data_IF_139796575885
#
_entry.id   IF_139796575885
#
_cell.length_a   1.000
_cell.length_b   1.000
_cell.length_c   1.000
_cell.angle_alpha   90.00
_cell.angle_beta   90.00
_cell.angle_gamma   90.00
#
_symmetry.space_group_name_H-M   'P 1'
#
loop_
_entity.id
_entity.type
_entity.pdbx_description
1 polymer ?
#
# COMPACT_ATOMS: atom_id res chain seq x y z
N UNK A 1 9.61 -2.39 -0.23
CA UNK A 1 9.99 -3.51 0.39
C UNK A 1 10.23 -4.51 -0.51
N UNK A 2 10.70 -5.69 -0.47
CA UNK A 2 10.78 -6.77 -1.02
C UNK A 2 9.17 -7.84 -1.14
N UNK A 3 8.94 -7.57 -2.05
CA UNK A 3 7.25 -8.58 -2.19
C UNK A 3 7.54 -10.15 -1.74
N UNK A 4 8.71 -10.92 -1.89
CA UNK A 4 8.84 -11.96 -1.37
C UNK A 4 8.95 -12.27 0.39
N UNK A 5 9.65 -11.90 1.12
CA UNK A 5 9.85 -11.48 2.29
C UNK A 5 9.28 -10.59 2.88
N UNK A 6 8.19 -9.92 2.31
CA UNK A 6 8.01 -8.66 3.20
C UNK A 6 8.53 -7.39 4.01
N UNK A 7 10.37 -7.95 4.01
CA UNK A 7 11.76 -6.73 3.98
C UNK A 7 11.96 -5.69 3.65
N UNK A 8 13.02 -4.79 4.15
CA UNK A 8 13.65 -3.82 3.56
C UNK A 8 15.01 -4.35 2.70
N UNK A 9 16.12 -3.31 2.85
CA UNK A 9 17.18 -3.21 2.06
C UNK A 9 17.56 -2.86 1.18
N UNK A 10 18.52 -3.43 0.66
CA UNK A 10 18.65 -3.38 -0.67
C UNK A 10 17.87 -4.21 -2.27
N UNK A 11 17.21 -3.28 -2.71
CA UNK A 11 16.06 -3.62 -3.53
C UNK A 11 16.23 -3.44 -5.18
N UNK A 12 15.91 -4.43 -5.52
CA UNK A 12 15.63 -3.98 -7.35
C UNK A 12 14.49 -3.78 -7.40
N UNK A 13 14.62 -2.79 -8.18
CA UNK A 13 12.53 -2.27 -8.52
C UNK A 13 12.09 -2.77 -9.98
N UNK A 14 11.37 -3.19 -10.11
CA UNK A 14 10.79 -3.40 -11.13
C UNK A 14 10.70 -2.35 -12.62
N UNK A 15 10.83 -2.23 -13.24
CA UNK A 15 10.40 -1.25 -14.55
C UNK A 15 9.41 -1.38 -14.90
N UNK A 16 8.23 -2.69 -14.93
CA UNK A 16 7.12 -2.73 -15.41
C UNK A 16 5.92 -2.72 -14.25
N UNK A 17 6.54 -2.57 -12.82
CA UNK A 17 5.23 -2.72 -12.08
C UNK A 17 6.38 -1.99 -11.11
N UNK A 18 5.44 -2.02 -9.41
CA UNK A 18 5.36 -1.28 -8.38
C UNK A 18 6.53 -2.36 -7.41
N UNK A 19 6.53 -3.88 -7.85
CA UNK A 19 6.85 -4.74 -7.23
C UNK A 19 8.80 -4.45 -7.06
N UNK A 20 9.46 -4.66 -5.92
CA UNK A 20 10.86 -4.89 -5.70
C UNK A 20 11.27 -6.43 -4.79
N UNK A 21 12.17 -6.43 -5.33
CA UNK A 21 12.67 -7.85 -4.74
C UNK A 21 14.67 -7.10 -4.04
N UNK A 22 14.78 -7.58 -2.84
CA UNK A 22 15.69 -7.62 -2.32
C UNK A 22 17.09 -8.19 -2.46
N UNK A 23 18.31 -8.05 -2.47
CA UNK A 23 19.22 -8.86 -2.88
C UNK A 23 19.27 -9.90 -2.17
N UNK A 24 18.91 -10.29 -0.82
CA UNK A 24 18.69 -11.38 -0.31
C UNK A 24 17.82 -12.51 -0.68
N UNK A 25 16.77 -12.07 -1.23
CA UNK A 25 15.70 -12.65 -1.97
C UNK A 25 15.91 -13.56 -3.51
N UNK A 26 16.60 -12.25 -4.11
CA UNK A 26 17.15 -12.65 -5.88
C UNK A 26 18.92 -12.08 -5.40
N UNK A 27 19.35 -13.35 -5.48
CA UNK A 27 21.07 -13.43 -5.31
C UNK A 27 21.57 -13.24 -6.52
N UNK A 28 22.13 -12.04 -6.95
CA UNK A 28 22.71 -11.88 -8.21
C UNK A 28 24.20 -12.05 -7.72
N UNK A 29 25.00 -13.21 -8.73
CA UNK A 29 26.15 -13.58 -8.59
C UNK A 29 27.39 -12.25 -8.84
N UNK A 30 28.53 -12.32 -7.94
CA UNK A 30 29.06 -11.09 -7.48
C UNK A 30 29.59 -10.89 -8.78
N UNK A 31 30.19 -11.32 -9.88
CA UNK A 31 30.56 -10.59 -11.03
C UNK A 31 29.36 -9.87 -12.22
N UNK A 32 28.56 -9.96 -11.50
CA UNK A 32 27.21 -9.22 -12.44
C UNK A 32 26.46 -7.86 -11.89
N UNK A 33 27.24 -7.72 -10.33
CA UNK A 33 26.53 -6.76 -9.24
C UNK A 33 27.11 -5.29 -9.55
N UNK A 34 28.16 -5.07 -10.43
CA UNK A 34 28.20 -3.77 -11.39
C UNK A 34 27.30 -3.83 -12.46
N UNK A 35 27.08 -5.08 -12.96
CA UNK A 35 26.17 -4.40 -14.89
C UNK A 35 25.22 -4.46 -14.46
N UNK A 36 24.40 -5.25 -13.60
CA UNK A 36 22.69 -4.67 -13.18
C UNK A 36 22.39 -3.30 -12.76
N UNK A 37 23.41 -2.04 -12.61
CA UNK A 37 23.19 -0.82 -12.54
C UNK A 37 23.81 -0.30 -13.22
N UNK A 38 24.62 -0.58 -14.29
CA UNK A 38 24.41 0.31 -16.05
C UNK A 38 23.35 0.58 -16.23
N UNK A 39 23.48 1.93 -17.02
CA UNK A 39 22.24 2.47 -17.46
C UNK A 39 21.87 1.76 -18.97
N UNK A 40 20.64 1.53 -18.97
CA UNK A 40 19.92 0.69 -19.74
C UNK A 40 19.80 -0.38 -19.13
N UNK A 41 19.59 -1.21 -17.94
CA UNK A 41 19.82 -2.44 -17.46
C UNK A 41 18.21 -1.94 -17.17
N UNK A 42 16.89 -2.87 -16.77
CA UNK A 42 16.20 -3.05 -16.77
C UNK A 42 16.11 -4.01 -15.49
N UNK A 43 15.44 -4.34 -14.60
CA UNK A 43 14.78 -5.58 -13.73
C UNK A 43 13.39 -5.92 -14.11
N UNK A 44 13.09 -6.83 -14.30
CA UNK A 44 11.69 -7.79 -14.71
C UNK A 44 11.57 -8.45 -13.46
N UNK A 45 10.36 -8.03 -12.44
CA UNK A 45 10.25 -8.93 -11.28
C UNK A 45 9.12 -10.24 -11.60
N UNK A 46 9.45 -11.51 -11.28
CA UNK A 46 9.02 -12.40 -11.17
C UNK A 46 7.49 -12.43 -11.64
N UNK A 47 6.56 -12.18 -11.11
CA UNK A 47 5.10 -11.36 -11.90
C UNK A 47 4.74 -10.91 -12.87
N UNK A 48 5.74 -10.04 -13.15
CA UNK A 48 5.68 -9.37 -14.49
C UNK A 48 6.12 -10.97 -15.64
N UNK A 49 7.58 -11.38 -15.14
CA UNK A 49 7.54 -12.44 -16.44
C UNK A 49 6.66 -13.43 -16.53
N UNK A 50 5.80 -13.99 -15.13
CA UNK A 50 4.87 -15.29 -15.39
C UNK A 50 3.92 -14.65 -16.20
N UNK A 51 3.55 -13.17 -15.96
CA UNK A 51 2.28 -12.54 -16.82
C UNK A 51 2.84 -12.16 -17.90
N UNK A 52 4.06 -12.49 -18.67
CA UNK A 52 4.42 -12.18 -20.10
C UNK A 52 4.21 -13.34 -20.59
N UNK A 53 4.90 -14.75 -19.63
CA UNK A 53 4.72 -16.21 -20.36
C UNK A 53 3.45 -16.27 -20.55
N UNK A 54 2.26 -16.28 -19.64
CA UNK A 54 1.08 -16.13 -20.12
C UNK A 54 0.22 -15.64 -21.09
N UNK A 55 0.68 -14.27 -21.67
CA UNK A 55 0.75 -13.17 -22.52
C UNK A 55 0.62 -14.13 -24.00
N UNK A 56 2.07 -14.55 -24.16
CA UNK A 56 2.98 -14.71 -25.18
C UNK A 56 2.55 -16.24 -25.41
N UNK A 57 1.82 -17.53 -24.75
CA UNK A 57 0.96 -18.54 -25.19
C UNK A 57 2.57 -19.60 -25.47
N UNK A 58 3.77 -19.30 -24.92
CA UNK A 58 4.67 -19.87 -24.86
C UNK A 58 4.65 -20.71 -24.11
N UNK A 59 4.45 -22.44 -24.98
CA UNK A 59 4.25 -23.47 -24.15
C UNK A 59 5.42 -23.83 -23.26
N UNK A 60 6.80 -23.49 -23.05
CA UNK A 60 8.03 -23.87 -22.73
C UNK A 60 8.17 -22.91 -21.28
N UNK A 61 8.53 -23.66 -20.34
CA UNK A 61 8.73 -22.83 -19.53
C UNK A 61 9.77 -22.17 -19.66
N UNK A 62 9.81 -21.02 -19.85
CA UNK A 62 10.95 -20.02 -19.72
C UNK A 62 11.85 -20.06 -18.11
N UNK A 63 12.87 -19.77 -18.92
CA UNK A 63 13.76 -19.78 -17.25
C UNK A 63 13.90 -18.06 -17.15
N UNK A 64 13.70 -17.96 -15.73
CA UNK A 64 13.44 -16.30 -15.14
C UNK A 64 14.75 -16.06 -15.55
N UNK A 65 14.87 -14.55 -16.31
CA UNK A 65 16.20 -13.73 -16.76
C UNK A 65 15.29 -12.46 -16.48
N UNK A 66 15.90 -11.80 -14.99
CA UNK A 66 15.23 -10.88 -14.31
C UNK A 66 15.66 -9.24 -15.04
N UNK A 67 16.78 -9.38 -15.16
CA UNK A 67 17.40 -8.35 -16.17
C UNK A 67 17.14 -8.65 -17.48
N UNK A 68 17.16 -7.70 -18.47
CA UNK A 68 17.26 -7.53 -20.01
C UNK A 68 17.56 -6.30 -20.63
N UNK A 69 18.68 -6.25 -21.69
CA UNK A 69 18.73 -5.71 -22.89
C UNK A 69 19.91 -6.31 -23.13
N UNK A 70 20.41 -7.23 -22.95
CA UNK A 70 21.18 -8.43 -23.35
C UNK A 70 21.18 -9.51 -22.06
N UNK A 71 21.45 -10.81 -22.85
CA UNK A 71 21.07 -11.94 -21.41
C UNK A 71 22.89 -11.65 -20.63
N UNK A 72 22.49 -10.72 -19.59
CA UNK A 72 23.76 -10.17 -18.68
C UNK A 72 24.25 -11.47 -17.97
N UNK A 73 23.15 -11.91 -17.06
CA UNK A 73 23.13 -13.17 -16.41
C UNK A 73 23.35 -14.49 -17.35
N UNK A 74 24.24 -14.75 -17.98
CA UNK A 74 24.75 -16.74 -17.90
C UNK A 74 24.32 -17.25 -16.89
N UNK A 75 23.93 -17.11 -15.79
CA UNK A 75 23.44 -18.04 -14.83
C UNK A 75 22.38 -17.69 -14.01
N UNK A 76 21.41 -18.66 -14.30
CA UNK A 76 20.13 -18.21 -13.58
C UNK A 76 20.04 -17.52 -12.38
N UNK A 77 19.22 -16.24 -12.25
CA UNK A 77 19.48 -16.08 -10.10
C UNK A 77 18.64 -17.19 -9.69
N UNK A 78 18.98 -17.17 -8.54
CA UNK A 78 18.91 -18.01 -7.88
C UNK A 78 17.74 -17.25 -6.53
N UNK A 79 16.52 -17.49 -6.75
CA UNK A 79 15.68 -17.14 -5.40
C UNK A 79 15.70 -17.99 -4.34
N UNK A 80 16.18 -17.52 -3.09
CA UNK A 80 16.61 -17.75 -2.08
C UNK A 80 15.16 -18.33 -0.74
N UNK A 81 14.58 -17.46 -1.07
CA UNK A 81 13.57 -17.71 -0.16
C UNK A 81 12.31 -17.99 -0.32
N UNK A 82 11.38 -18.84 0.22
CA UNK A 82 10.11 -19.42 -0.18
C UNK A 82 9.17 -17.85 -0.01
N UNK A 83 8.20 -17.72 -1.09
CA UNK A 83 7.20 -17.10 -1.24
C UNK A 83 6.20 -16.81 0.10
N UNK A 84 6.18 -15.39 0.76
CA UNK A 84 5.91 -14.85 1.53
C UNK A 84 4.34 -14.78 0.93
N UNK A 85 4.22 -14.20 -0.10
CA UNK A 85 2.95 -13.83 -0.31
C UNK A 85 2.93 -14.45 -2.39
N UNK A 86 2.13 -14.66 -2.81
CA UNK A 86 1.47 -14.34 -4.56
C UNK A 86 2.71 -13.95 -5.22
N UNK A 87 2.88 -14.32 -6.13
CA UNK A 87 3.85 -13.55 -7.39
C UNK A 87 3.40 -12.56 -7.81
N UNK A 88 1.99 -12.70 -7.54
CA UNK A 88 1.45 -11.03 -8.14
C UNK A 88 0.81 -10.32 -7.22
N UNK A 89 1.32 -10.49 -6.06
CA UNK A 89 0.74 -10.03 -4.86
C UNK A 89 1.57 -8.38 -4.91
N UNK A 90 1.11 -7.42 -4.77
CA UNK A 90 1.72 -5.93 -5.05
C UNK A 90 1.67 -5.25 -3.34
N UNK A 91 2.47 -4.50 -2.92
CA UNK A 91 1.82 -3.44 -2.15
C UNK A 91 1.74 -2.49 -2.71
N UNK A 92 0.39 -1.73 -2.27
CA UNK A 92 0.06 -0.96 -2.47
C UNK A 92 0.30 0.13 -1.47
N UNK A 93 1.31 1.20 -2.05
CA UNK A 93 1.85 2.41 -1.57
C UNK A 93 1.21 3.81 -2.01
N UNK A 94 0.15 3.94 -3.19
CA UNK A 94 -0.51 4.82 -3.11
C UNK A 94 -1.38 5.67 -2.35
N UNK A 95 -1.58 7.13 -2.24
CA UNK A 95 -2.03 7.62 -1.36
C UNK A 95 -2.66 7.22 -1.00
N UNK A 96 -2.86 7.54 0.56
CA UNK A 96 -4.54 6.86 1.19
C UNK A 96 -4.23 7.23 2.34
N UNK A 97 -5.69 8.10 2.70
CA UNK A 97 -6.09 8.64 3.62
C UNK A 97 -6.90 7.58 4.45
N UNK A 98 -7.19 7.69 5.46
CA UNK A 98 -8.11 7.48 6.79
C UNK A 98 -8.43 8.44 7.74
N UNK A 99 -9.81 8.10 7.51
CA UNK A 99 -10.68 9.21 7.97
C UNK A 99 -11.44 8.34 9.28
N UNK A 100 -11.93 8.89 10.43
CA UNK A 100 -12.33 8.66 11.24
C UNK A 100 -13.31 9.51 11.53
N UNK A 101 -14.53 9.50 11.82
CA UNK A 101 -16.02 9.87 12.05
C UNK A 101 -16.23 9.30 13.79
N UNK A 102 -16.03 9.92 15.04
CA UNK A 102 -16.66 9.55 15.76
C UNK A 102 -17.76 10.14 16.65
N UNK A 103 -19.22 9.81 17.14
CA UNK A 103 -20.10 10.49 17.68
C UNK A 103 -19.13 10.91 18.91
N UNK A 104 -19.70 12.43 18.86
CA UNK A 104 -19.63 13.30 20.54
C UNK A 104 -19.85 12.39 22.13
N UNK A 105 -19.32 12.65 22.52
CA UNK A 105 -19.62 11.52 24.14
C UNK A 105 -18.67 9.90 23.98
N UNK A 106 -18.64 9.22 22.88
CA UNK A 106 -17.61 8.70 22.88
C UNK A 106 -16.06 9.23 22.86
N UNK A 107 -15.25 8.20 23.71
CA UNK A 107 -13.86 8.07 23.90
C UNK A 107 -13.28 7.49 22.86
N UNK A 108 -12.40 8.22 21.95
CA UNK A 108 -11.43 7.56 20.83
C UNK A 108 -10.04 7.13 21.31
N UNK A 109 -9.59 7.34 22.44
CA UNK A 109 -9.05 6.84 23.12
C UNK A 109 -8.77 5.25 23.06
N UNK A 110 -7.99 4.40 22.34
CA UNK A 110 -7.80 3.20 22.52
C UNK A 110 -8.80 1.68 21.14
N UNK A 111 -8.89 3.12 19.98
CA UNK A 111 -9.57 2.33 19.12
C UNK A 111 -8.19 1.85 18.29
N UNK A 112 -8.92 0.82 17.92
CA UNK A 112 -8.40 -0.43 16.66
C UNK A 112 -7.30 0.78 15.77
N UNK A 113 -8.29 1.81 15.03
CA UNK A 113 -7.71 3.03 13.85
C UNK A 113 -6.20 3.49 14.50
N UNK A 114 -6.12 4.03 15.39
CA UNK A 114 -4.96 4.07 15.23
C UNK A 114 -3.95 3.45 15.32
N UNK A 115 -3.93 2.22 15.88
CA UNK A 115 -3.13 1.06 15.87
C UNK A 115 -3.10 0.44 14.32
N UNK A 116 -3.97 0.81 13.67
CA UNK A 116 -4.05 0.61 11.62
C UNK A 116 -2.94 1.78 11.28
N UNK A 117 -3.72 2.99 11.77
CA UNK A 117 -2.55 4.33 11.17
C UNK A 117 -0.53 3.73 11.44
N UNK A 118 -0.81 3.35 12.69
CA UNK A 118 0.49 3.51 13.05
C UNK A 118 1.32 2.45 12.51
N UNK A 119 0.64 0.54 12.80
CA UNK A 119 1.37 0.15 11.78
C UNK A 119 1.12 -0.03 10.22
N UNK A 120 0.72 1.25 9.31
CA UNK A 120 0.68 0.95 8.07
C UNK A 120 1.75 2.25 8.07
N UNK A 121 1.95 3.22 8.85
CA UNK A 121 2.91 4.61 8.98
C UNK A 121 4.53 4.08 8.47
N UNK A 122 4.86 2.83 8.79
CA UNK A 122 6.07 2.68 8.04
C UNK A 122 6.12 2.19 6.69
N UNK A 123 4.94 1.86 5.90
CA UNK A 123 5.00 1.50 4.98
C UNK A 123 4.59 2.58 3.64
N UNK A 124 4.08 3.67 4.45
CA UNK A 124 3.91 4.87 2.90
C UNK A 124 5.27 6.02 3.60
N UNK A 125 5.19 7.08 2.55
CA UNK A 125 6.10 7.70 2.70
C UNK A 125 5.26 9.13 3.57
N UNK A 126 5.69 10.16 4.39
CA UNK A 126 4.66 10.36 5.20
C UNK A 126 3.87 11.85 5.10
N UNK A 127 4.25 12.00 3.91
CA UNK A 127 3.01 12.59 2.70
C UNK A 127 1.78 12.05 2.47
N UNK A 128 1.81 10.69 2.17
CA UNK A 128 0.96 9.90 1.40
C UNK A 128 -0.15 9.08 2.27
N UNK A 129 0.43 9.14 3.64
CA UNK A 129 -0.54 8.31 4.33
C UNK A 129 -0.98 9.57 5.62
N UNK A 130 -2.05 9.86 5.01
CA UNK A 130 -3.49 11.03 5.72
C UNK A 130 -3.70 10.35 6.86
N UNK A 131 -3.73 10.84 8.29
CA UNK A 131 -4.78 10.31 9.36
C UNK A 131 -5.96 11.76 9.12
N UNK A 132 -6.88 11.27 9.75
CA UNK A 132 -7.72 12.63 9.89
C UNK A 132 -9.23 12.22 10.64
N UNK A 133 -8.93 12.46 12.12
CA UNK A 133 -10.28 12.36 12.77
C UNK A 133 -11.10 13.71 13.10
N UNK A 134 -12.40 12.96 13.18
CA UNK A 134 -13.77 14.18 12.95
C UNK A 134 -14.80 13.77 13.90
N UNK A 135 -14.56 14.67 14.97
CA UNK A 135 -16.01 14.69 15.91
C UNK A 135 -17.24 14.84 15.47
N UNK A 136 -18.44 14.19 15.00
CA UNK A 136 -19.84 14.36 14.43
C UNK A 136 -20.73 14.56 15.97
N UNK A 137 -21.19 15.91 16.07
CA UNK A 137 -22.78 16.10 16.73
C UNK A 137 -23.61 16.53 16.38
N UNK A 138 -25.14 16.11 16.16
CA UNK A 138 -25.87 16.54 15.39
C UNK A 138 -27.13 16.71 16.43
N UNK A 139 -26.69 16.99 17.88
CA UNK A 139 -27.82 17.15 18.69
C UNK A 139 -28.35 18.52 18.34
N UNK A 140 -27.61 19.39 17.85
CA UNK A 140 -28.59 20.84 17.58
C UNK A 140 -28.18 21.25 16.30
N UNK A 141 -29.13 22.44 15.75
CA UNK A 141 -28.81 22.70 14.20
C UNK A 141 -27.46 23.82 14.01
N UNK A 142 -27.04 24.27 15.51
CA UNK A 142 -26.06 24.90 15.42
C UNK A 142 -24.77 24.15 15.53
N UNK A 143 -24.48 22.83 16.24
CA UNK A 143 -23.23 21.85 15.34
C UNK A 143 -23.28 21.02 14.94
N UNK A 144 -25.12 21.03 14.42
CA UNK A 144 -24.13 20.21 12.53
C UNK A 144 -24.08 21.50 11.56
N UNK A 145 -24.48 22.45 11.57
CA UNK A 145 -23.94 23.25 10.55
C UNK A 145 -22.32 23.46 10.68
N UNK A 146 -21.54 23.69 12.17
CA UNK A 146 -20.43 23.72 12.41
C UNK A 146 -19.63 22.72 11.93
N UNK A 147 -20.46 21.27 12.12
CA UNK A 147 -19.96 19.78 11.30
C UNK A 147 -19.69 20.03 9.79
N UNK A 148 -21.08 20.28 9.48
CA UNK A 148 -20.92 21.00 7.86
C UNK A 148 -19.57 21.06 7.21
N UNK A 149 -19.22 22.46 8.37
CA UNK A 149 -17.99 23.72 7.77
C UNK A 149 -16.73 22.57 7.89
N UNK A 150 -16.54 21.93 9.04
CA UNK A 150 -15.17 20.93 9.00
C UNK A 150 -14.95 20.30 8.08
N UNK A 151 -16.15 19.16 7.45
CA UNK A 151 -16.40 17.98 6.73
C UNK A 151 -16.10 18.70 5.08
N UNK A 152 -16.57 19.75 4.98
CA UNK A 152 -16.12 20.84 3.59
C UNK A 152 -15.06 21.14 3.46
N UNK A 153 -14.38 21.59 4.70
CA UNK A 153 -12.92 21.77 4.72
C UNK A 153 -11.72 20.54 4.64
N UNK A 154 -12.71 19.13 5.04
CA UNK A 154 -12.04 17.98 5.13
C UNK A 154 -11.72 17.45 3.42
N UNK A 155 -12.93 17.47 2.86
CA UNK A 155 -13.12 17.28 1.34
C UNK A 155 -12.10 18.15 0.41
N UNK A 156 -11.77 19.37 0.90
CA UNK A 156 -10.45 20.23 0.44
C UNK A 156 -9.71 20.07 0.56
N UNK A 157 -8.74 19.59 1.63
CA UNK A 157 -7.58 19.16 1.73
C UNK A 157 -7.29 17.41 1.37
N UNK A 158 -8.55 16.74 1.29
CA UNK A 158 -8.78 15.62 0.43
C UNK A 158 -8.06 15.78 -1.23
N UNK A 159 -8.95 16.80 -1.69
CA UNK A 159 -8.82 17.23 -3.29
C UNK A 159 -7.57 17.72 -3.65
N UNK A 160 -7.07 18.41 -2.20
CA UNK A 160 -5.56 19.11 -2.48
C UNK A 160 -4.72 18.16 -2.78
N UNK A 161 -4.47 17.04 -1.80
CA UNK A 161 -3.49 15.62 -1.41
C UNK A 161 -3.27 14.75 -2.58
N UNK A 162 -4.76 14.77 -3.73
CA UNK A 162 -4.70 13.45 -4.55
C UNK A 162 -4.68 11.84 -4.17
N UNK A 163 -4.95 12.04 -2.87
CA UNK A 163 -5.24 11.10 -2.10
C UNK A 163 -6.03 9.69 -3.03
N UNK A 164 -5.28 8.86 -3.65
CA UNK A 164 -5.69 7.69 -4.56
C UNK A 164 -6.92 6.80 -3.58
N UNK A 165 -6.61 6.42 -2.61
CA UNK A 165 -7.67 5.85 -1.65
C UNK A 165 -8.13 6.15 -0.57
N UNK A 166 -9.26 6.05 -0.11
CA UNK A 166 -10.00 6.39 0.95
C UNK A 166 -10.46 5.42 2.04
N UNK A 167 -10.38 5.47 3.45
CA UNK A 167 -10.65 4.03 4.41
C UNK A 167 -11.54 5.16 5.27
N UNK A 168 -12.77 4.64 5.41
CA UNK A 168 -13.63 5.42 6.16
C UNK A 168 -14.34 4.69 7.38
N UNK A 169 -14.16 4.89 8.06
CA UNK A 169 -14.18 4.77 9.80
C UNK A 169 -15.26 5.30 10.32
N UNK A 170 -16.31 4.25 10.71
CA UNK A 170 -17.72 5.30 11.67
C UNK A 170 -17.88 5.36 13.00
N UNK A 171 -17.82 5.44 14.07
CA UNK A 171 -17.77 4.80 15.22
C UNK A 171 -19.05 5.71 15.81
N UNK A 172 -20.10 5.09 16.07
CA UNK A 172 -21.09 5.20 16.78
C UNK A 172 -21.76 4.87 18.13
N UNK A 173 -22.28 5.05 18.73
CA UNK A 173 -23.33 4.08 19.42
C UNK A 173 -24.20 3.50 18.49
N UNK A 174 -24.29 2.14 19.01
CA UNK A 174 -25.79 1.94 18.69
C UNK A 174 -27.17 1.46 19.18
N UNK A 175 -28.12 2.24 19.07
CA UNK A 175 -29.21 1.79 19.44
C UNK A 175 -29.51 0.66 20.28
N UNK A 176 -29.56 0.04 21.23
CA UNK A 176 -29.03 -1.32 21.80
C UNK A 176 -30.68 -1.85 21.32
N UNK A 177 -31.77 -1.16 21.08
CA UNK A 177 -33.21 -1.91 20.80
C UNK A 177 -33.56 -1.80 19.43
N UNK A 178 -33.08 -0.70 18.63
CA UNK A 178 -33.27 -1.06 16.96
C UNK A 178 -32.21 -1.32 16.17
N UNK A 179 -31.28 -0.85 16.91
CA UNK A 179 -30.10 -1.59 15.92
C UNK A 179 -29.34 -0.12 14.94
N UNK A 180 -30.09 1.19 15.32
CA UNK A 180 -30.42 2.21 14.54
C UNK A 180 -29.15 3.39 14.75
N UNK A 181 -29.09 4.16 14.16
CA UNK A 181 -27.71 5.14 14.13
C UNK A 181 -28.33 6.13 15.52
N UNK A 182 -27.35 6.08 16.66
CA UNK A 182 -27.98 7.00 17.72
C UNK A 182 -27.10 8.43 17.14
N UNK A 183 -28.14 9.40 16.83
CA UNK A 183 -27.33 10.80 16.54
C UNK A 183 -27.53 11.83 17.45
N UNK A 184 -27.53 11.21 18.71
CA UNK A 184 -27.12 12.37 19.91
C UNK A 184 -28.49 12.79 20.48
N UNK A 185 -28.12 13.50 21.99
CA UNK A 185 -29.07 14.30 22.53
C UNK A 185 -29.04 15.84 22.61
#
# INVERSE_FOLDING_TARGET
>A
FCYLCQDGGSLHCSSQCRRAVCSFCLIVPEKYQETILEDGVDFCCLGCHELEDQTTRSSGTRVFCPYWVIPILLANPHIQTHYGMSSHSEVNDDPLAIIHLYLAGMDPHGLPLLLIYESFHSYFHPSDLLFFELKFDAGTPTKEADYQLKMASLVERLWCAESAHVLLFITKHSEEAQGDLFVGH
#
